data_IF_286911987928
#
_entry.id   IF_286911987928
#
_cell.length_a   1.000
_cell.length_b   1.000
_cell.length_c   1.000
_cell.angle_alpha   90.00
_cell.angle_beta   90.00
_cell.angle_gamma   90.00
#
_symmetry.space_group_name_H-M   'P 1'
#
loop_
_entity.id
_entity.type
_entity.pdbx_description
1 polymer ?
#
# COMPACT_ATOMS: atom_id res chain seq x y z
N UNK A 1 -20.53 -0.55 24.32
CA UNK A 1 -19.16 -0.37 25.01
C UNK A 1 -18.72 1.07 24.21
N UNK A 2 -18.26 2.02 25.08
CA UNK A 2 -17.42 3.27 24.83
C UNK A 2 -15.82 2.60 25.03
N UNK A 3 -14.97 3.77 24.31
CA UNK A 3 -13.20 3.21 24.07
C UNK A 3 -12.85 2.89 25.26
N UNK A 4 -12.96 3.48 26.61
CA UNK A 4 -12.11 3.28 27.66
C UNK A 4 -12.91 1.88 28.41
N UNK A 5 -14.31 1.37 28.22
CA UNK A 5 -14.34 0.02 28.55
C UNK A 5 -13.50 -0.88 28.04
N UNK A 6 -13.18 -0.72 26.27
CA UNK A 6 -12.52 -1.53 25.85
C UNK A 6 -11.64 -1.42 26.32
N UNK A 7 -10.90 -0.58 26.22
CA UNK A 7 -8.93 -0.13 27.12
C UNK A 7 -9.12 -1.19 28.51
N UNK A 8 -9.80 -0.88 28.94
CA UNK A 8 -10.55 -1.50 30.73
C UNK A 8 -9.93 -3.41 30.80
N UNK A 9 -11.01 -3.24 29.61
CA UNK A 9 -10.77 -4.98 29.33
C UNK A 9 -9.65 -5.38 28.88
N UNK A 10 -8.95 -4.96 27.77
CA UNK A 10 -7.56 -4.73 27.02
C UNK A 10 -6.64 -4.79 28.43
N UNK A 11 -6.78 -4.04 28.94
CA UNK A 11 -5.56 -4.05 30.15
C UNK A 11 -5.57 -5.24 31.30
N UNK A 12 -6.65 -5.74 31.47
CA UNK A 12 -6.61 -6.77 32.14
C UNK A 12 -5.37 -8.14 31.60
N UNK A 13 -5.57 -8.44 29.91
CA UNK A 13 -4.77 -9.65 29.25
C UNK A 13 -3.24 -8.65 28.65
N UNK A 14 -3.59 -6.87 28.67
CA UNK A 14 -2.28 -6.47 28.71
C UNK A 14 -1.15 -6.46 29.52
N UNK A 15 -1.86 -6.79 30.85
CA UNK A 15 -0.42 -6.42 32.30
C UNK A 15 0.73 -6.95 31.67
N UNK A 16 1.00 -8.03 31.80
CA UNK A 16 2.22 -8.72 31.78
C UNK A 16 2.95 -8.72 29.93
N UNK A 17 2.16 -8.30 29.20
CA UNK A 17 2.64 -7.62 27.70
C UNK A 17 3.63 -6.92 27.57
N UNK A 18 4.62 -7.08 26.75
CA UNK A 18 5.73 -5.81 26.41
C UNK A 18 5.19 -4.52 26.73
N UNK A 19 5.57 -3.50 27.24
CA UNK A 19 5.04 -2.20 27.32
C UNK A 19 4.77 -1.54 26.12
N UNK A 20 5.37 -1.51 25.15
CA UNK A 20 5.82 -0.78 23.69
C UNK A 20 4.49 -1.39 23.01
N UNK A 21 4.26 -3.08 22.94
CA UNK A 21 3.56 -3.65 22.58
C UNK A 21 1.75 -3.40 23.00
N UNK A 22 1.77 -3.41 24.19
CA UNK A 22 0.33 -3.13 24.79
C UNK A 22 0.05 -1.92 24.74
N UNK A 23 0.75 -0.33 24.26
CA UNK A 23 0.48 0.96 23.71
C UNK A 23 -0.03 0.38 22.49
N UNK A 24 0.62 -0.02 21.85
CA UNK A 24 0.31 -0.47 20.22
C UNK A 24 -1.04 -0.94 20.50
N UNK A 25 -1.69 -2.05 21.16
CA UNK A 25 -2.65 -2.20 21.30
C UNK A 25 -3.93 -1.97 21.57
N UNK A 26 -3.53 -0.87 22.34
CA UNK A 26 -4.45 0.44 22.96
C UNK A 26 -5.23 1.19 21.61
N UNK A 27 -3.86 1.89 20.84
CA UNK A 27 -3.85 2.93 19.89
C UNK A 27 -4.54 2.10 18.63
N UNK A 28 -4.46 0.30 18.93
CA UNK A 28 -5.28 -0.34 17.85
C UNK A 28 -6.50 0.13 17.73
N UNK A 29 -7.09 -0.34 19.73
CA UNK A 29 -8.78 -0.24 19.87
C UNK A 29 -8.95 0.92 19.53
N UNK A 30 -8.28 2.33 19.39
CA UNK A 30 -8.52 3.46 19.56
C UNK A 30 -8.92 3.67 18.01
N UNK A 31 -7.80 3.39 17.06
CA UNK A 31 -8.60 3.35 15.70
C UNK A 31 -9.43 2.56 15.07
N UNK A 32 -9.65 1.39 15.84
CA UNK A 32 -10.41 0.39 15.21
C UNK A 32 -11.94 0.97 15.86
N UNK A 33 -12.05 1.42 17.49
CA UNK A 33 -13.37 2.04 17.53
C UNK A 33 -13.99 3.59 17.02
N UNK A 34 -12.83 4.16 16.28
CA UNK A 34 -12.77 5.37 15.60
C UNK A 34 -13.56 5.29 13.74
N UNK A 35 -13.44 3.72 13.56
CA UNK A 35 -13.83 3.53 12.56
C UNK A 35 -15.56 2.39 12.53
N UNK A 36 -15.51 2.78 14.01
CA UNK A 36 -16.93 1.82 14.38
C UNK A 36 -16.88 0.25 14.68
N UNK A 37 -15.45 -0.04 13.89
CA UNK A 37 -15.25 -1.14 14.72
C UNK A 37 -14.75 -2.09 15.97
N UNK A 38 -15.35 -2.71 16.99
CA UNK A 38 -14.80 -2.71 17.83
C UNK A 38 -14.68 -3.87 18.33
N UNK A 39 -13.04 -4.16 19.36
CA UNK A 39 -12.09 -5.25 19.24
C UNK A 39 -12.07 -5.18 20.41
N UNK A 40 -11.71 -6.69 20.72
CA UNK A 40 -11.43 -7.04 22.17
C UNK A 40 -10.60 -8.00 22.12
N UNK A 41 -9.51 -7.47 23.28
CA UNK A 41 -8.26 -8.33 23.35
C UNK A 41 -8.39 -9.92 24.24
N UNK A 42 -8.01 -10.99 23.29
CA UNK A 42 -8.50 -12.11 24.03
C UNK A 42 -7.08 -12.48 24.77
N UNK A 43 -6.20 -12.83 24.22
CA UNK A 43 -5.08 -13.57 24.75
C UNK A 43 -3.67 -12.49 24.94
N UNK A 44 -3.08 -12.54 25.93
CA UNK A 44 -1.93 -11.64 26.35
C UNK A 44 -0.28 -12.35 26.38
N UNK A 45 -0.01 -11.86 27.47
CA UNK A 45 0.81 -13.13 27.36
C UNK A 45 0.43 -14.81 28.29
N UNK A 46 1.27 -15.62 27.47
CA UNK A 46 1.02 -17.56 28.08
C UNK A 46 1.89 -17.85 28.46
N UNK A 47 1.80 -18.35 29.91
CA UNK A 47 3.09 -18.87 30.38
C UNK A 47 3.65 -20.07 29.62
N UNK A 48 4.62 -20.29 29.34
CA UNK A 48 4.92 -21.73 29.02
C UNK A 48 4.20 -23.23 29.27
N UNK A 49 4.20 -23.10 30.66
CA UNK A 49 3.63 -23.96 31.26
C UNK A 49 1.63 -24.21 31.08
N UNK A 50 1.26 -23.03 30.72
CA UNK A 50 0.19 -22.76 29.91
C UNK A 50 0.13 -22.84 28.50
N UNK A 51 0.84 -23.13 27.84
CA UNK A 51 1.25 -22.96 26.38
C UNK A 51 1.26 -24.40 26.23
N UNK A 52 2.60 -25.27 27.10
CA UNK A 52 2.42 -26.66 27.16
C UNK A 52 1.07 -27.38 27.42
N UNK A 53 0.10 -26.50 28.25
CA UNK A 53 -1.37 -27.24 28.39
C UNK A 53 -2.32 -27.39 27.00
N UNK A 54 -2.50 -26.08 26.65
CA UNK A 54 -2.88 -25.97 25.72
C UNK A 54 -2.15 -26.54 24.00
N UNK A 55 -1.03 -26.95 24.07
CA UNK A 55 -0.46 -27.97 23.05
C UNK A 55 -0.99 -29.06 23.27
N UNK A 56 -1.03 -29.91 24.41
CA UNK A 56 -2.06 -31.13 25.03
C UNK A 56 -3.37 -31.48 24.35
N UNK A 57 -4.08 -30.43 24.49
CA UNK A 57 -5.62 -30.26 23.96
C UNK A 57 -5.32 -30.45 22.65
N UNK A 58 -6.51 -31.74 22.36
CA UNK A 58 -6.37 -32.45 20.99
C UNK A 58 -5.32 -33.41 20.71
N UNK A 59 -4.54 -33.70 21.53
CA UNK A 59 -3.34 -34.60 21.12
C UNK A 59 -3.17 -35.97 22.82
N UNK A 60 -3.22 -35.08 23.43
CA UNK A 60 -3.08 -35.86 24.83
C UNK A 60 -4.59 -35.56 25.70
N UNK A 61 -5.23 -34.61 25.50
CA UNK A 61 -6.31 -34.72 26.01
C UNK A 61 -7.58 -34.48 25.25
N UNK A 62 -8.29 -34.51 25.50
CA UNK A 62 -9.40 -34.07 24.95
C UNK A 62 -9.86 -32.57 23.68
N UNK A 63 -10.67 -32.29 23.05
CA UNK A 63 -10.82 -30.84 23.03
C UNK A 63 -10.04 -30.72 21.19
N UNK A 64 -10.45 -29.38 20.67
CA UNK A 64 -9.93 -29.16 19.32
C UNK A 64 -8.07 -28.52 19.54
N UNK A 65 -7.62 -29.29 18.61
CA UNK A 65 -6.45 -28.41 18.32
C UNK A 65 -6.69 -26.75 18.13
N UNK A 66 -6.10 -25.92 19.61
CA UNK A 66 -5.92 -24.60 19.41
C UNK A 66 -4.73 -24.39 19.18
N UNK A 67 -3.73 -25.19 19.03
CA UNK A 67 -2.32 -24.26 19.19
C UNK A 67 -1.27 -25.45 18.53
N UNK A 68 -0.40 -25.48 17.72
CA UNK A 68 0.82 -26.37 17.32
C UNK A 68 1.92 -25.87 17.70
N UNK A 69 1.87 -25.39 18.73
CA UNK A 69 3.36 -24.72 19.27
C UNK A 69 3.44 -25.08 20.67
N UNK A 70 4.58 -25.88 21.00
CA UNK A 70 4.43 -26.10 22.64
C UNK A 70 5.30 -24.95 23.29
N UNK A 71 5.20 -25.02 24.40
CA UNK A 71 6.12 -23.84 25.05
C UNK A 71 7.36 -23.76 25.24
N UNK A 72 7.32 -21.67 24.74
CA UNK A 72 9.05 -21.11 24.19
C UNK A 72 9.32 -21.59 22.51
N UNK A 73 7.72 -21.85 22.19
CA UNK A 73 7.54 -21.62 20.72
C UNK A 73 6.72 -20.69 19.98
N UNK A 74 6.11 -19.90 21.04
CA UNK A 74 5.41 -18.58 20.85
C UNK A 74 5.38 -17.43 21.17
N UNK A 75 5.30 -16.53 20.66
CA UNK A 75 5.48 -15.22 20.69
C UNK A 75 5.12 -14.32 22.24
N UNK A 76 3.67 -15.21 22.41
CA UNK A 76 3.09 -15.28 23.52
C UNK A 76 3.88 -15.78 24.98
N UNK A 77 4.88 -16.59 24.68
CA UNK A 77 5.50 -16.80 26.19
C UNK A 77 6.45 -16.11 26.39
N UNK A 78 6.91 -14.74 25.46
CA UNK A 78 7.76 -14.13 25.99
C UNK A 78 6.84 -12.79 26.50
N UNK A 79 5.96 -12.74 25.94
CA UNK A 79 4.88 -11.16 25.81
C UNK A 79 5.28 -10.78 24.99
N UNK A 80 4.93 -11.07 23.67
CA UNK A 80 5.43 -10.03 22.22
C UNK A 80 4.61 -10.45 21.31
N UNK A 81 3.19 -10.79 21.63
CA UNK A 81 2.15 -10.80 20.82
C UNK A 81 1.12 -10.68 21.70
N UNK A 82 -0.38 -10.80 21.49
CA UNK A 82 -2.00 -10.88 21.54
C UNK A 82 -2.53 -11.47 20.67
N UNK A 83 -3.91 -11.82 20.90
CA UNK A 83 -4.82 -11.93 19.86
C UNK A 83 -6.14 -11.42 20.22
N UNK A 84 -6.80 -10.69 19.75
CA UNK A 84 -8.14 -10.33 19.38
C UNK A 84 -9.33 -10.62 18.71
N UNK A 85 -10.84 -10.14 18.99
CA UNK A 85 -11.61 -10.62 18.62
C UNK A 85 -12.37 -9.58 17.96
N UNK A 86 -13.21 -9.53 16.83
CA UNK A 86 -14.25 -8.35 16.50
C UNK A 86 -15.68 -8.69 17.32
N UNK A 87 -16.34 -7.94 17.93
CA UNK A 87 -17.12 -7.85 19.33
C UNK A 87 -18.30 -6.91 18.29
N UNK A 88 -19.73 -7.11 19.21
CA UNK A 88 -20.54 -6.19 18.78
C UNK A 88 -20.66 -4.66 19.57
N UNK A 89 -21.20 -3.75 18.78
CA UNK A 89 -21.01 -2.36 19.73
C UNK A 89 -21.47 -2.23 21.09
N UNK A 90 -22.22 -2.98 21.57
CA UNK A 90 -22.53 -3.32 22.81
C UNK A 90 -22.02 -4.14 23.39
N UNK A 91 -20.85 -5.00 23.43
CA UNK A 91 -19.76 -6.21 23.26
C UNK A 91 -20.59 -7.40 23.97
N UNK A 92 -22.04 -7.73 23.73
CA UNK A 92 -22.73 -8.95 24.05
C UNK A 92 -22.19 -10.06 23.19
N UNK A 93 -22.08 -9.84 22.02
CA UNK A 93 -21.33 -10.96 21.08
C UNK A 93 -20.13 -10.79 20.72
N UNK A 94 -19.31 -11.79 20.29
CA UNK A 94 -18.59 -11.87 19.61
C UNK A 94 -18.20 -12.94 18.15
N UNK A 95 -17.55 -12.32 16.91
CA UNK A 95 -17.09 -12.42 15.92
C UNK A 95 -16.13 -13.41 15.44
N UNK A 96 -15.56 -14.66 15.29
CA UNK A 96 -15.06 -14.97 14.75
C UNK A 96 -14.74 -15.41 13.71
N UNK A 97 -15.61 -15.23 12.49
CA UNK A 97 -16.11 -15.34 11.34
C UNK A 97 -14.82 -13.89 10.49
N UNK A 98 -14.25 -14.30 9.38
CA UNK A 98 -13.14 -13.20 8.75
C UNK A 98 -14.07 -12.64 7.99
N UNK A 99 -15.16 -12.50 7.43
CA UNK A 99 -16.22 -12.50 6.77
C UNK A 99 -16.62 -11.19 7.36
N UNK A 100 -16.79 -11.06 8.84
CA UNK A 100 -17.82 -10.07 9.32
C UNK A 100 -17.36 -8.37 8.90
N UNK A 101 -18.26 -7.78 8.80
CA UNK A 101 -18.56 -6.07 8.41
C UNK A 101 -19.52 -5.76 9.55
N UNK A 102 -18.95 -5.23 10.45
CA UNK A 102 -19.62 -4.72 11.72
C UNK A 102 -20.58 -3.27 11.06
N UNK A 103 -19.65 -2.30 11.03
CA UNK A 103 -19.72 -0.93 10.51
C UNK A 103 -20.23 -0.65 8.73
N UNK A 104 -20.87 -1.77 8.94
CA UNK A 104 -21.29 -1.76 7.17
C UNK A 104 -20.99 -1.10 6.34
N UNK A 105 -19.03 -0.72 6.23
CA UNK A 105 -18.73 0.30 5.16
C UNK A 105 -19.00 -0.65 3.90
N UNK A 106 -18.72 -1.89 3.39
CA UNK A 106 -18.53 -3.18 2.63
C UNK A 106 -17.53 -3.65 2.64
N UNK A 107 -16.49 -3.56 3.62
CA UNK A 107 -14.88 -4.04 3.96
C UNK A 107 -14.97 -5.13 4.98
N UNK A 108 -14.18 -5.92 5.22
CA UNK A 108 -14.16 -6.77 5.83
C UNK A 108 -13.60 -6.60 7.44
N UNK A 109 -14.14 -6.45 8.85
CA UNK A 109 -13.94 -5.48 9.53
C UNK A 109 -11.91 -6.31 9.97
N UNK A 110 -11.88 -7.88 9.99
CA UNK A 110 -10.71 -8.68 10.05
C UNK A 110 -9.38 -8.15 9.52
N UNK A 111 -10.06 -7.80 7.82
CA UNK A 111 -8.91 -6.81 7.50
C UNK A 111 -8.37 -5.70 7.62
N UNK A 112 -9.75 -4.80 7.93
CA UNK A 112 -9.31 -3.43 8.45
C UNK A 112 -8.90 -3.24 9.17
N UNK A 113 -8.79 -4.39 10.65
CA UNK A 113 -8.32 -4.30 12.01
C UNK A 113 -6.76 -4.81 11.60
N UNK A 114 -6.60 -5.45 10.71
CA UNK A 114 -5.24 -6.12 10.36
C UNK A 114 -4.19 -4.78 9.91
N UNK A 115 -4.66 -4.36 8.44
CA UNK A 115 -4.18 -3.18 8.13
C UNK A 115 -3.80 -1.89 9.37
N UNK A 116 -4.59 -1.98 10.22
CA UNK A 116 -4.18 -1.05 11.06
C UNK A 116 -3.63 -1.46 12.42
N UNK A 117 -3.13 -2.46 12.62
CA UNK A 117 -2.53 -3.07 13.47
C UNK A 117 -1.10 -2.74 12.47
N UNK A 118 -0.46 -3.23 11.33
CA UNK A 118 0.41 -3.04 10.60
C UNK A 118 0.66 -1.26 10.62
N UNK A 119 0.05 -0.64 10.42
CA UNK A 119 -0.19 0.61 10.34
C UNK A 119 0.84 0.99 11.50
N UNK A 120 0.28 0.14 12.40
CA UNK A 120 1.09 0.87 14.36
C UNK A 120 2.26 -0.21 14.07
N UNK A 121 3.11 -0.71 13.55
CA UNK A 121 3.69 -1.23 13.28
C UNK A 121 4.44 -2.90 13.98
N UNK A 122 3.07 -3.53 14.00
CA UNK A 122 2.85 -4.83 14.27
C UNK A 122 2.72 -5.91 12.78
N UNK A 123 3.31 -6.77 13.34
CA UNK A 123 2.90 -8.36 12.30
C UNK A 123 1.91 -8.86 12.81
N UNK A 124 1.32 -9.34 11.58
CA UNK A 124 -0.38 -9.80 11.51
C UNK A 124 0.01 -10.95 11.18
N UNK A 125 -0.85 -12.16 11.75
CA UNK A 125 -1.01 -13.31 11.96
C UNK A 125 -1.73 -13.76 10.34
N UNK A 126 -2.90 -12.65 9.89
CA UNK A 126 -3.50 -12.55 9.15
C UNK A 126 -2.51 -13.00 7.15
N UNK A 127 -1.16 -12.25 7.53
CA UNK A 127 -0.38 -12.12 6.58
C UNK A 127 0.57 -13.37 6.33
N UNK A 128 0.34 -14.68 7.55
CA UNK A 128 0.83 -15.58 7.39
C UNK A 128 1.34 -16.35 6.33
N UNK A 129 2.36 -17.11 5.54
CA UNK A 129 2.01 -18.12 4.27
C UNK A 129 1.18 -19.18 4.46
N UNK A 130 1.52 -19.95 5.62
CA UNK A 130 1.22 -21.26 6.15
C UNK A 130 0.66 -20.67 7.57
N UNK A 131 -0.55 -21.52 8.06
CA UNK A 131 -1.17 -21.63 8.93
C UNK A 131 -1.78 -19.81 9.49
N UNK A 132 -2.41 -19.08 8.39
CA UNK A 132 -2.93 -17.45 8.95
C UNK A 132 -3.23 -17.88 10.07
N UNK A 133 -3.37 -16.99 10.89
CA UNK A 133 -3.74 -16.76 12.11
C UNK A 133 -4.40 -15.01 12.52
N UNK A 134 -5.71 -15.22 11.36
CA UNK A 134 -6.15 -13.47 11.84
C UNK A 134 -6.33 -12.74 12.89
N UNK A 135 -6.41 -13.38 14.31
CA UNK A 135 -6.19 -13.13 15.33
C UNK A 135 -5.41 -12.59 16.06
N UNK A 136 -4.10 -12.89 15.54
CA UNK A 136 -2.81 -12.93 16.04
C UNK A 136 -2.24 -11.46 15.89
N UNK A 137 -1.41 -10.57 16.54
CA UNK A 137 -0.54 -9.70 16.42
C UNK A 137 0.68 -10.15 17.26
N UNK A 138 2.02 -9.22 16.56
CA UNK A 138 3.08 -9.85 17.11
C UNK A 138 3.94 -8.42 17.12
N UNK A 139 4.66 -8.48 17.91
CA UNK A 139 6.16 -7.37 17.87
C UNK A 139 7.36 -7.91 18.50
N UNK A 140 8.13 -8.54 17.32
CA UNK A 140 9.10 -9.56 17.31
C UNK A 140 10.35 -8.47 18.25
N UNK A 141 11.06 -7.41 18.02
CA UNK A 141 11.85 -6.47 17.94
C UNK A 141 12.90 -6.80 17.28
N UNK A 142 12.54 -7.65 16.26
CA UNK A 142 13.88 -8.48 15.39
C UNK A 142 14.16 -9.80 15.86
N UNK A 143 13.79 -10.30 17.11
CA UNK A 143 14.21 -11.39 17.97
C UNK A 143 13.40 -12.59 17.16
N UNK A 144 14.32 -13.92 16.82
CA UNK A 144 13.41 -15.25 16.47
C UNK A 144 13.28 -15.47 17.93
N UNK A 145 12.32 -16.58 17.92
CA UNK A 145 11.86 -17.47 18.97
C UNK A 145 13.19 -18.28 19.37
N UNK A 146 14.07 -18.59 19.01
CA UNK A 146 15.08 -19.64 19.18
C UNK A 146 16.04 -18.34 20.36
N UNK A 147 16.47 -17.43 19.58
CA UNK A 147 16.95 -16.09 20.75
C UNK A 147 15.98 -15.81 22.01
N UNK A 148 15.00 -15.79 21.77
CA UNK A 148 14.32 -15.23 23.23
C UNK A 148 14.01 -16.79 24.13
N UNK A 149 14.47 -17.92 23.51
CA UNK A 149 14.13 -19.14 24.79
C UNK A 149 15.93 -19.31 24.96
N UNK A 150 16.89 -18.69 24.21
CA UNK A 150 18.49 -18.52 24.72
C UNK A 150 18.15 -17.02 26.01
N UNK A 151 17.25 -16.79 25.69
CA UNK A 151 17.52 -15.48 27.36
C UNK A 151 17.51 -14.26 26.61
N UNK A 152 17.70 -13.93 24.93
CA UNK A 152 17.59 -12.80 24.97
C UNK A 152 16.00 -12.21 25.08
N UNK A 153 16.43 -10.79 25.06
CA UNK A 153 15.18 -9.93 25.51
C UNK A 153 15.29 -8.68 24.90
N UNK A 154 13.51 -8.01 24.57
CA UNK A 154 13.59 -7.11 23.78
C UNK A 154 13.73 -5.89 24.89
N UNK A 155 14.42 -5.34 23.74
CA UNK A 155 14.83 -3.51 24.34
C UNK A 155 13.69 -3.11 25.27
N UNK A 156 13.75 -2.08 26.09
CA UNK A 156 13.30 -1.70 26.62
C UNK A 156 12.52 -0.31 26.28
N UNK A 157 11.11 0.11 26.39
CA UNK A 157 10.26 0.53 25.38
C UNK A 157 10.16 2.38 24.93
N UNK A 158 10.91 2.50 25.64
CA UNK A 158 11.76 3.67 25.35
C UNK A 158 13.20 3.96 24.46
N UNK A 159 13.57 2.86 23.65
CA UNK A 159 14.63 2.82 22.71
C UNK A 159 14.82 2.01 21.88
N UNK A 160 13.30 1.25 21.57
CA UNK A 160 12.76 0.84 20.01
C UNK A 160 12.54 1.71 18.97
N UNK A 161 13.64 1.81 17.79
CA UNK A 161 13.38 2.73 16.74
C UNK A 161 12.90 1.20 16.00
N UNK A 162 11.56 1.82 15.41
CA UNK A 162 11.04 0.98 14.84
C UNK A 162 12.16 0.55 13.19
N UNK A 163 12.27 -0.82 12.61
CA UNK A 163 13.13 -0.59 11.02
C UNK A 163 11.95 0.51 10.10
N UNK A 164 12.54 1.22 9.68
CA UNK A 164 11.79 2.32 9.11
C UNK A 164 10.61 1.25 7.74
N UNK A 165 9.64 1.83 7.54
CA UNK A 165 8.29 1.69 7.23
C UNK A 165 9.16 1.11 5.65
N UNK A 166 9.31 -0.15 5.04
CA UNK A 166 9.56 -0.08 3.60
C UNK A 166 8.54 -0.65 2.89
N UNK A 167 7.35 -0.10 3.01
CA UNK A 167 5.79 -0.23 2.62
C UNK A 167 5.36 0.74 2.48
N UNK A 168 4.49 1.14 1.46
CA UNK A 168 3.44 2.30 1.61
C UNK A 168 2.02 1.69 1.32
N UNK A 169 0.75 1.94 2.16
CA UNK A 169 -0.04 1.69 2.29
C UNK A 169 -1.37 2.81 2.37
N UNK A 170 -3.03 2.61 2.66
CA UNK A 170 -4.10 3.01 2.72
C UNK A 170 -3.65 4.27 4.23
N UNK A 171 -3.57 5.58 3.65
CA UNK A 171 -2.90 6.24 5.08
C UNK A 171 -1.57 7.44 5.05
N UNK A 172 -1.04 6.08 4.37
CA UNK A 172 0.34 7.11 4.11
C UNK A 172 0.56 8.64 3.34
N UNK A 173 1.12 9.64 3.88
CA UNK A 173 1.32 10.65 3.14
C UNK A 173 2.67 10.89 2.84
N UNK A 174 3.27 12.01 1.98
CA UNK A 174 4.13 12.35 1.94
C UNK A 174 4.73 11.78 0.40
N UNK A 175 6.18 12.61 0.03
CA UNK A 175 6.98 12.17 -1.08
C UNK A 175 7.55 10.78 -1.68
N UNK A 176 7.33 10.06 -0.52
CA UNK A 176 7.53 8.28 -0.77
C UNK A 176 6.18 8.01 -1.84
N UNK A 177 4.67 8.58 -1.34
CA UNK A 177 3.26 8.59 -1.82
C UNK A 177 3.38 8.79 -3.43
N UNK A 178 3.73 10.58 -3.43
CA UNK A 178 3.74 11.14 -4.60
C UNK A 178 4.72 10.09 -5.53
N UNK A 179 5.84 9.63 -5.25
CA UNK A 179 6.77 9.10 -5.66
C UNK A 179 5.80 7.78 -6.39
N UNK A 180 5.50 6.65 -5.86
CA UNK A 180 4.75 5.58 -5.85
C UNK A 180 3.33 6.00 -6.76
N UNK A 181 2.64 7.49 -6.58
CA UNK A 181 1.75 7.42 -7.80
C UNK A 181 2.18 7.67 -8.97
N UNK A 182 3.22 8.80 -9.32
CA UNK A 182 3.72 9.00 -10.54
C UNK A 182 4.16 7.96 -11.08
N UNK A 183 4.77 6.97 -10.68
CA UNK A 183 5.56 5.54 -11.05
C UNK A 183 4.17 4.78 -11.88
N UNK A 184 2.78 4.40 -11.05
CA UNK A 184 1.93 4.04 -11.55
C UNK A 184 0.86 5.01 -12.65
N UNK A 185 0.96 5.83 -12.56
CA UNK A 185 0.31 7.23 -13.14
C UNK A 185 1.36 6.41 -15.18
N UNK A 186 2.46 6.66 -14.65
CA UNK A 186 3.18 6.45 -15.85
C UNK A 186 3.07 5.34 -16.62
N UNK A 187 3.28 3.97 -15.71
CA UNK A 187 2.80 2.11 -16.30
C UNK A 187 1.08 2.33 -16.63
N UNK A 188 0.21 3.86 -16.62
CA UNK A 188 -1.00 3.45 -17.07
C UNK A 188 -1.83 3.74 -16.21
N UNK A 189 -1.82 3.33 -14.96
CA UNK A 189 -3.24 3.14 -13.60
C UNK A 189 -3.19 4.50 -13.34
N UNK A 190 -4.47 4.28 -12.84
CA UNK A 190 -5.60 5.51 -12.60
C UNK A 190 -5.22 5.66 -10.78
N UNK A 191 -4.68 6.86 -10.15
CA UNK A 191 -4.64 6.93 -9.28
C UNK A 191 -5.28 8.03 -8.49
N UNK A 192 -5.82 9.01 -9.21
CA UNK A 192 -6.58 9.60 -9.09
C UNK A 192 -6.34 11.02 -8.71
N UNK A 193 -4.95 10.82 -9.34
CA UNK A 193 -4.08 12.06 -8.59
C UNK A 193 -2.45 11.96 -8.14
N UNK A 194 -1.35 12.66 -8.44
CA UNK A 194 -0.18 12.31 -7.47
C UNK A 194 0.04 13.80 -6.43
N UNK A 195 -1.17 13.64 -5.64
CA UNK A 195 -0.92 14.15 -4.58
C UNK A 195 -0.44 14.02 -3.29
N UNK A 196 0.04 12.86 -3.16
CA UNK A 196 1.32 12.06 -2.35
C UNK A 196 0.41 11.67 -1.18
N UNK A 197 -1.18 11.79 -0.98
CA UNK A 197 -1.80 11.23 -0.35
C UNK A 197 -2.27 9.28 -0.57
N UNK A 198 -1.98 8.42 -0.09
CA UNK A 198 -1.85 6.88 0.15
C UNK A 198 -3.81 6.88 0.01
N UNK A 199 -4.57 7.02 -0.83
CA UNK A 199 -6.47 7.10 -0.73
C UNK A 199 -6.94 5.92 -1.13
N UNK A 200 -7.87 5.71 -0.96
CA UNK A 200 -8.64 4.58 -1.86
C UNK A 200 -8.27 4.42 -3.27
N UNK A 201 -8.16 5.40 -3.92
CA UNK A 201 -7.80 5.41 -5.64
C UNK A 201 -6.56 4.84 -5.63
N UNK A 202 -5.87 5.53 -5.13
CA UNK A 202 -4.14 4.83 -5.24
C UNK A 202 -4.15 3.55 -4.60
N UNK A 203 -4.79 2.90 -3.56
CA UNK A 203 -5.20 1.50 -2.97
C UNK A 203 -5.51 0.40 -4.30
N UNK A 204 -6.69 1.20 -5.23
CA UNK A 204 -6.75 0.34 -6.16
C UNK A 204 -6.11 0.50 -7.53
N UNK A 205 -5.61 1.49 -7.56
CA UNK A 205 -4.32 1.62 -8.69
C UNK A 205 -3.13 0.39 -8.21
N UNK A 206 -2.55 0.20 -6.94
CA UNK A 206 -1.67 -1.13 -6.67
C UNK A 206 -2.42 -2.61 -6.80
N UNK A 207 -3.79 -2.84 -6.43
CA UNK A 207 -4.40 -3.98 -6.51
C UNK A 207 -4.56 -4.54 -7.93
N UNK A 208 -5.06 -3.44 -8.63
CA UNK A 208 -4.93 -3.52 -10.76
C UNK A 208 -3.87 -4.08 -10.59
N UNK A 209 -2.67 -3.25 -10.54
CA UNK A 209 -1.19 -3.47 -10.84
C UNK A 209 -0.61 -5.25 -10.23
N UNK A 210 -1.21 -5.06 -8.72
CA UNK A 210 -1.21 -6.66 -8.15
C UNK A 210 -1.99 -7.74 -9.03
N UNK A 211 -2.61 -7.82 -9.34
CA UNK A 211 -3.30 -8.72 -9.92
C UNK A 211 -3.21 -9.35 -11.24
N UNK A 212 -2.50 -7.83 -12.13
CA UNK A 212 -1.74 -7.76 -13.55
C UNK A 212 -0.80 -8.77 -13.42
N UNK A 213 -0.41 -8.22 -12.51
CA UNK A 213 1.31 -9.49 -12.63
C UNK A 213 1.67 -10.32 -11.52
N UNK A 214 0.25 -11.17 -10.94
CA UNK A 214 0.39 -12.20 -10.81
C UNK A 214 0.49 -12.20 -8.73
N UNK A 215 0.32 -10.88 -8.11
CA UNK A 215 1.03 -10.48 -6.60
C UNK A 215 -0.62 -10.64 -6.16
N UNK A 216 -0.43 -11.08 -5.24
CA UNK A 216 -1.60 -11.02 -4.05
C UNK A 216 -1.87 -9.18 -3.98
N UNK A 217 -3.17 -9.18 -4.38
CA UNK A 217 -4.00 -7.94 -4.60
C UNK A 217 -4.64 -7.26 -3.11
N UNK A 218 -3.78 -7.07 -2.59
CA UNK A 218 -3.65 -6.38 -1.38
C UNK A 218 -4.25 -4.96 -0.99
N UNK A 219 -3.63 -4.14 -2.26
CA UNK A 219 -3.32 -2.46 -2.21
C UNK A 219 -2.32 -2.17 -1.50
N UNK A 220 -1.10 -2.93 -0.85
CA UNK A 220 -0.06 -2.49 -0.57
C UNK A 220 0.96 -2.35 -1.24
N UNK A 221 1.66 -1.32 -1.32
CA UNK A 221 2.84 -1.26 -2.10
C UNK A 221 3.94 -1.55 -1.22
N UNK A 222 4.25 -3.07 -1.17
CA UNK A 222 5.47 -3.64 -0.34
C UNK A 222 6.65 -3.78 -1.40
N UNK A 223 7.03 -4.48 -0.99
CA UNK A 223 8.73 -5.12 -1.46
C UNK A 223 8.50 -5.67 -2.81
N UNK A 224 7.87 -6.18 -3.03
CA UNK A 224 7.69 -7.18 -4.27
C UNK A 224 6.62 -6.15 -5.24
N UNK A 225 5.34 -5.45 -4.76
CA UNK A 225 5.16 -4.44 -5.27
C UNK A 225 5.94 -3.32 -6.29
N UNK A 226 6.53 -2.64 -5.05
CA UNK A 226 7.43 -1.76 -5.80
C UNK A 226 8.73 -2.40 -6.54
N UNK A 227 9.63 -3.88 -6.39
CA UNK A 227 10.39 -4.19 -7.09
C UNK A 227 9.72 -4.57 -8.70
N UNK A 228 8.53 -5.27 -8.85
CA UNK A 228 7.78 -5.25 -10.10
C UNK A 228 7.39 -3.79 -10.59
N UNK A 229 7.07 -2.47 -9.58
CA UNK A 229 6.67 -1.53 -10.58
C UNK A 229 7.96 -0.88 -11.10
N UNK A 230 9.42 -1.06 -10.42
CA UNK A 230 10.88 -1.24 -11.39
C UNK A 230 10.81 -2.01 -12.36
N UNK A 231 10.55 -3.06 -12.35
CA UNK A 231 10.29 -3.74 -13.70
C UNK A 231 9.68 -3.46 -14.83
N UNK A 232 8.65 -3.39 -14.60
CA UNK A 232 7.45 -2.63 -15.69
C UNK A 232 8.27 -0.89 -15.80
N UNK A 233 8.72 -0.53 -15.18
CA UNK A 233 9.14 0.86 -15.93
C UNK A 233 10.16 0.37 -16.52
N UNK A 234 10.79 -0.07 -16.29
CA UNK A 234 12.76 -0.66 -17.34
C UNK A 234 11.71 -1.30 -18.06
N UNK A 235 10.94 -1.85 -18.64
CA UNK A 235 10.35 -2.71 -20.15
C UNK A 235 10.25 -1.67 -20.53
N UNK A 236 9.21 -0.65 -20.12
CA UNK A 236 8.53 0.51 -20.84
C UNK A 236 9.63 1.47 -21.43
N UNK A 237 10.84 1.88 -20.57
CA UNK A 237 12.05 2.80 -21.51
C UNK A 237 12.90 2.09 -22.22
N UNK A 238 12.52 0.37 -22.17
CA UNK A 238 13.25 -0.33 -23.18
C UNK A 238 12.57 -0.75 -24.55
N UNK A 239 11.00 -1.00 -24.09
CA UNK A 239 10.59 -0.45 -25.45
C UNK A 239 9.86 0.83 -26.00
N UNK A 240 10.46 2.00 -25.83
CA UNK A 240 10.32 3.27 -26.33
C UNK A 240 11.96 3.58 -26.95
N UNK A 241 12.71 2.84 -26.51
CA UNK A 241 14.15 3.06 -27.34
C UNK A 241 13.70 2.52 -28.70
N UNK A 242 13.49 1.70 -29.04
CA UNK A 242 13.16 1.07 -30.31
C UNK A 242 11.80 1.38 -31.32
N UNK A 243 11.21 2.79 -31.13
CA UNK A 243 10.60 3.42 -31.15
C UNK A 243 11.01 5.08 -31.19
N UNK A 244 12.28 5.75 -30.90
CA UNK A 244 13.57 6.32 -30.90
C UNK A 244 14.06 6.04 -32.66
N UNK A 245 13.69 5.64 -33.73
CA UNK A 245 13.88 6.36 -35.05
C UNK A 245 14.60 7.73 -35.00
N UNK A 246 16.31 7.90 -34.56
CA UNK A 246 16.54 9.12 -34.97
C UNK A 246 15.95 10.27 -35.52
N UNK A 247 15.27 11.36 -35.27
CA UNK A 247 14.71 12.10 -36.38
C UNK A 247 16.04 12.49 -37.54
N UNK A 248 15.51 12.14 -38.39
CA UNK A 248 16.68 11.86 -39.80
C UNK A 248 17.10 13.12 -39.40
N UNK A 249 18.53 13.42 -39.35
CA UNK A 249 19.62 14.95 -39.31
C UNK A 249 19.44 15.21 -40.83
N UNK A 250 18.72 15.60 -40.99
CA UNK A 250 18.58 16.92 -42.49
C UNK A 250 19.50 17.88 -42.56
N UNK A 251 20.59 17.76 -42.82
CA UNK A 251 20.99 18.91 -43.14
C UNK A 251 20.36 19.92 -44.58
N UNK A 252 19.96 21.12 -43.58
CA UNK A 252 19.01 21.74 -44.22
C UNK A 252 19.87 22.71 -45.38
N UNK A 253 20.24 22.12 -46.37
CA UNK A 253 20.78 22.92 -47.75
C UNK A 253 19.82 24.25 -47.63
N UNK A 254 20.52 25.07 -46.68
CA UNK A 254 20.30 27.14 -46.90
C UNK A 254 20.25 27.22 -48.54
N UNK A 255 20.81 27.03 -49.64
CA UNK A 255 20.29 27.15 -50.89
C UNK A 255 19.16 26.66 -52.25
N UNK A 256 18.34 25.63 -51.39
CA UNK A 256 17.44 24.50 -52.32
C UNK A 256 16.46 25.41 -52.30
N UNK A 257 16.44 25.96 -54.43
CA UNK A 257 15.67 26.49 -54.28
C UNK A 257 13.93 26.11 -54.35
N UNK A 258 13.30 26.64 -54.09
CA UNK A 258 12.03 26.47 -53.93
C UNK A 258 11.03 25.96 -54.76
N UNK A 259 10.59 24.37 -54.53
CA UNK A 259 10.20 23.46 -55.30
C UNK A 259 8.49 24.01 -55.88
N UNK A 260 7.95 23.37 -56.69
CA UNK A 260 7.26 24.58 -57.56
C UNK A 260 5.81 24.30 -56.70
N UNK A 261 5.61 23.15 -56.40
CA UNK A 261 4.91 22.61 -55.11
C UNK A 261 4.61 23.66 -54.02
N UNK A 262 5.73 24.22 -53.31
CA UNK A 262 5.96 25.17 -52.40
C UNK A 262 5.62 26.73 -52.61
N UNK A 263 6.14 27.18 -54.02
CA UNK A 263 5.41 28.39 -54.78
C UNK A 263 4.05 28.50 -54.35
N UNK A 264 3.23 27.18 -54.81
CA UNK A 264 2.22 27.31 -54.94
C UNK A 264 1.53 27.64 -53.66
N UNK A 265 1.98 26.92 -52.47
CA UNK A 265 1.44 26.62 -51.20
C UNK A 265 1.80 28.18 -50.60
N UNK A 266 2.75 28.53 -50.62
CA UNK A 266 3.44 30.09 -49.99
C UNK A 266 2.56 30.90 -50.95
N UNK A 267 1.41 31.48 -52.54
CA UNK A 267 1.06 31.83 -52.95
C UNK A 267 -0.63 31.61 -52.23
N UNK A 268 -1.14 30.82 -51.96
CA UNK A 268 -2.25 30.26 -51.34
C UNK A 268 -2.35 30.72 -49.93
N UNK A 269 -1.32 30.68 -48.87
CA UNK A 269 -1.42 30.97 -47.70
C UNK A 269 -1.54 32.79 -47.76
N UNK A 270 -0.53 33.07 -48.57
CA UNK A 270 -0.65 34.60 -48.64
C UNK A 270 -2.14 35.41 -49.13
N UNK A 271 -2.52 34.61 -50.19
CA UNK A 271 -4.22 34.77 -50.69
C UNK A 271 -5.23 34.62 -49.55
N UNK A 272 -4.91 33.34 -48.81
CA UNK A 272 -5.87 32.85 -47.64
C UNK A 272 -5.60 34.29 -46.29
N UNK A 273 -4.45 34.54 -46.43
CA UNK A 273 -4.19 35.22 -44.84
C UNK A 273 -3.74 34.91 -44.06
N UNK A 274 -3.30 33.14 -44.20
CA UNK A 274 -2.76 32.60 -43.27
C UNK A 274 -1.80 32.98 -42.71
N UNK A 275 -1.04 33.33 -43.90
CA UNK A 275 0.77 33.79 -43.15
C UNK A 275 1.05 34.67 -44.45
N UNK A 276 1.67 35.70 -44.02
CA UNK A 276 2.46 36.89 -44.88
C UNK A 276 3.69 36.38 -46.13
N UNK A 277 3.88 34.72 -45.16
CA UNK A 277 4.83 34.43 -46.15
C UNK A 277 6.55 35.00 -46.09
N UNK A 278 6.45 35.74 -45.23
CA UNK A 278 7.87 36.82 -45.15
C UNK A 278 8.68 35.86 -44.58
N UNK A 279 8.74 35.08 -43.89
CA UNK A 279 9.77 34.34 -42.90
C UNK A 279 9.31 32.64 -43.81
N UNK A 280 9.52 32.01 -45.17
CA UNK A 280 9.27 30.82 -44.74
C UNK A 280 10.21 29.52 -44.68
N UNK A 281 11.40 30.04 -44.36
CA UNK A 281 12.52 29.48 -43.88
C UNK A 281 12.85 29.20 -42.08
N UNK A 282 12.16 30.31 -41.44
CA UNK A 282 12.86 30.57 -39.95
C UNK A 282 11.89 29.37 -38.86
N UNK A 283 12.59 29.03 -38.51
CA UNK A 283 11.79 27.91 -37.22
C UNK A 283 10.43 28.32 -36.80
N UNK A 284 9.50 27.60 -36.50
CA UNK A 284 8.11 28.01 -36.15
C UNK A 284 7.73 27.64 -34.94
N UNK A 285 8.14 28.71 -33.84
CA UNK A 285 7.25 27.56 -32.52
C UNK A 285 6.08 27.06 -32.34
N UNK A 286 5.45 26.09 -31.59
CA UNK A 286 4.30 25.60 -31.54
C UNK A 286 2.84 26.18 -31.35
N UNK A 287 3.08 27.21 -30.75
CA UNK A 287 1.84 28.39 -30.20
C UNK A 287 1.99 29.08 -32.06
N UNK A 288 3.12 29.28 -32.66
CA UNK A 288 2.66 30.29 -34.00
C UNK A 288 1.60 29.20 -34.62
N UNK A 289 2.28 27.88 -34.21
CA UNK A 289 1.52 26.91 -35.19
C UNK A 289 -0.25 26.50 -35.07
N UNK A 290 -0.16 26.42 -33.74
CA UNK A 290 -1.62 26.39 -33.38
C UNK A 290 -2.64 27.42 -33.84
N UNK A 291 -1.80 28.46 -33.80
CA UNK A 291 -2.69 29.77 -34.06
C UNK A 291 -2.82 29.66 -35.74
N UNK A 292 -1.67 29.37 -36.33
CA UNK A 292 -2.21 29.07 -37.80
C UNK A 292 -2.96 28.27 -38.37
N UNK A 293 -3.16 26.74 -37.39
CA UNK A 293 -4.04 25.87 -37.83
C UNK A 293 -5.48 26.35 -37.29
N UNK A 294 -5.87 27.07 -36.14
CA UNK A 294 -6.73 27.78 -35.84
C UNK A 294 -7.53 28.41 -36.61
N UNK A 295 -6.73 29.40 -36.91
CA UNK A 295 -7.08 30.47 -38.20
C UNK A 295 -7.41 29.82 -39.31
N UNK A 296 -6.87 28.83 -39.72
CA UNK A 296 -7.00 28.18 -41.30
C UNK A 296 -8.64 27.17 -41.46
N UNK A 297 -8.66 26.81 -39.91
CA UNK A 297 -10.17 25.61 -39.64
C UNK A 297 -11.23 27.15 -39.63
N UNK A 298 -10.80 28.22 -39.69
CA UNK A 298 -12.37 29.17 -39.54
C UNK A 298 -12.48 29.54 -40.84
N UNK A 299 -11.52 29.38 -41.78
CA UNK A 299 -12.01 29.82 -43.14
C UNK A 299 -13.18 28.94 -44.04
N UNK A 300 -13.19 27.60 -43.73
CA UNK A 300 -14.58 26.82 -44.27
C UNK A 300 -15.56 27.19 -44.02
N UNK A 301 -16.12 28.05 -42.64
CA UNK A 301 -17.08 28.34 -42.12
C UNK A 301 -17.86 29.39 -43.13
#
# INVERSE_FOLDING_TARGET
MNVNELLAKADRRLKDVHPLLAEKARELIRQAHSKGIYILITQGLRTIAEQNELYAQGREKPGEIVTNAKGGYSYHNFGLAFDFVIASSDGTAVYWNENVDTNKDGKKDWYQVGQLGKSLGLEWGGDFRSFKDPPHFQLTFGLSLAELRSGKKPPPSGSYTPPEKSYLEQGDRGNKVKELQGKLVKLGYDTGGVDGIYDNATANAVMVLQRRTGLQADGIAGEKTLAKIEELLKELKENNKDTEKEEPNVEYKKDAAASPRFREAQKWVKEKGISDGTYPQRPVTREEVWSMLYRASQMDQ
#
